data_IF_208375578464
#
_entry.id   IF_208375578464
#
_cell.length_a   1.000
_cell.length_b   1.000
_cell.length_c   1.000
_cell.angle_alpha   90.00
_cell.angle_beta   90.00
_cell.angle_gamma   90.00
#
_symmetry.space_group_name_H-M   'P 1'
#
loop_
_entity.id
_entity.type
_entity.pdbx_description
1 polymer ?
#
# COMPACT_ATOMS: atom_id res chain seq x y z
N UNK A 1 -3.01 8.17 -22.66
CA UNK A 1 -2.62 9.20 -23.33
C UNK A 1 -3.48 10.30 -22.77
N UNK A 2 -4.67 10.28 -21.78
CA UNK A 2 -5.17 11.43 -21.16
C UNK A 2 -4.19 11.77 -19.77
N UNK A 3 -3.61 11.00 -19.16
CA UNK A 3 -2.45 11.48 -17.92
C UNK A 3 -1.41 12.56 -19.23
N UNK A 4 -1.04 12.34 -20.28
CA UNK A 4 -0.03 12.81 -20.78
C UNK A 4 -0.77 14.44 -21.35
N UNK A 5 -1.98 14.08 -21.61
CA UNK A 5 -2.69 15.43 -21.78
C UNK A 5 -3.03 16.17 -20.44
N UNK A 6 -3.00 15.42 -19.42
CA UNK A 6 -2.98 16.58 -18.04
C UNK A 6 -1.58 17.26 -18.23
N UNK A 7 -0.66 16.44 -17.91
CA UNK A 7 0.80 16.88 -17.87
C UNK A 7 1.06 18.43 -18.73
N UNK A 8 0.57 17.96 -20.03
CA UNK A 8 0.45 18.87 -21.08
C UNK A 8 0.20 20.21 -20.89
N UNK A 9 -1.54 20.54 -20.35
CA UNK A 9 -2.45 20.81 -19.63
C UNK A 9 -1.23 21.81 -18.69
N UNK A 10 -0.96 21.43 -17.41
CA UNK A 10 -0.43 21.59 -16.16
C UNK A 10 0.79 22.13 -16.50
N UNK A 11 1.50 21.88 -17.64
CA UNK A 11 3.07 22.18 -17.69
C UNK A 11 2.83 23.75 -19.10
N UNK A 12 1.76 23.58 -20.03
CA UNK A 12 1.72 24.42 -20.95
C UNK A 12 2.35 24.06 -22.41
N UNK A 13 2.60 22.25 -22.38
CA UNK A 13 3.16 21.76 -23.25
C UNK A 13 2.09 21.34 -24.29
N UNK A 14 2.11 20.30 -25.00
CA UNK A 14 1.68 19.81 -26.15
C UNK A 14 2.22 18.47 -25.73
N UNK A 15 0.97 17.56 -26.34
CA UNK A 15 1.23 15.70 -26.30
C UNK A 15 1.75 15.41 -28.07
N UNK A 16 2.79 15.11 -28.14
CA UNK A 16 3.22 14.76 -29.49
C UNK A 16 2.94 13.04 -29.11
N UNK A 17 1.96 12.98 -30.45
CA UNK A 17 1.30 11.60 -31.03
C UNK A 17 0.75 12.05 -32.30
N UNK A 18 1.19 10.52 -33.33
CA UNK A 18 0.84 10.48 -34.55
C UNK A 18 -0.21 10.31 -34.53
N UNK A 19 -0.99 10.13 -34.08
CA UNK A 19 -2.32 10.24 -34.08
C UNK A 19 -3.28 11.65 -34.16
N UNK A 20 -2.51 12.74 -33.85
CA UNK A 20 -2.74 13.88 -33.96
C UNK A 20 -2.16 14.59 -34.75
N UNK A 21 -1.15 14.14 -35.90
CA UNK A 21 -0.63 14.53 -37.02
C UNK A 21 1.01 15.02 -36.48
N UNK A 22 1.58 14.82 -35.13
CA UNK A 22 2.56 15.31 -34.55
C UNK A 22 3.79 13.76 -34.54
N UNK A 23 5.06 14.07 -35.08
CA UNK A 23 5.81 13.25 -35.05
C UNK A 23 7.06 13.80 -34.37
N UNK A 24 7.49 12.75 -33.53
CA UNK A 24 8.28 13.38 -32.21
C UNK A 24 9.34 13.85 -32.64
N UNK A 25 9.98 13.47 -34.10
CA UNK A 25 11.01 14.45 -34.95
C UNK A 25 11.13 15.60 -35.39
N UNK A 26 9.75 16.58 -35.53
CA UNK A 26 9.60 17.55 -35.51
C UNK A 26 9.18 18.68 -34.40
N UNK A 27 9.48 17.58 -33.40
CA UNK A 27 9.43 18.61 -32.42
C UNK A 27 9.99 19.81 -31.41
N UNK A 28 10.16 21.16 -31.42
CA UNK A 28 10.55 21.92 -31.18
C UNK A 28 10.37 22.25 -29.86
N UNK A 29 11.07 23.18 -29.28
CA UNK A 29 11.36 23.32 -27.38
C UNK A 29 9.86 24.47 -27.24
N UNK A 30 9.51 25.04 -27.98
CA UNK A 30 7.86 25.26 -27.75
C UNK A 30 7.06 24.58 -27.74
N UNK A 31 7.25 23.66 -28.14
CA UNK A 31 6.06 22.22 -27.74
C UNK A 31 6.43 21.68 -26.03
N UNK A 32 7.03 21.92 -26.03
CA UNK A 32 7.22 21.21 -24.12
C UNK A 32 7.17 22.22 -23.48
N UNK A 33 6.52 21.81 -22.33
CA UNK A 33 6.05 21.84 -21.13
C UNK A 33 6.60 22.63 -20.38
N UNK A 34 6.54 23.48 -19.24
CA UNK A 34 7.58 23.88 -18.67
C UNK A 34 7.44 23.77 -17.05
N UNK A 35 7.96 23.66 -15.92
CA UNK A 35 7.59 23.37 -14.57
C UNK A 35 8.67 24.27 -13.62
N UNK A 36 8.28 24.24 -12.63
CA UNK A 36 9.67 25.15 -11.45
C UNK A 36 10.51 23.37 -11.23
N UNK A 37 10.13 22.40 -10.74
CA UNK A 37 10.51 21.62 -10.80
C UNK A 37 9.84 19.90 -11.34
N UNK A 38 10.97 19.06 -11.65
CA UNK A 38 10.03 17.92 -12.06
C UNK A 38 11.63 17.06 -11.52
N UNK A 39 10.68 15.99 -10.57
CA UNK A 39 11.46 14.71 -10.33
C UNK A 39 11.20 13.01 -11.02
N UNK A 40 12.14 12.70 -11.21
CA UNK A 40 11.52 11.70 -12.00
C UNK A 40 12.41 10.40 -11.35
N UNK A 41 11.65 9.50 -11.32
CA UNK A 41 12.22 8.08 -10.82
C UNK A 41 11.44 6.83 -11.33
N UNK A 42 11.95 5.59 -11.07
CA UNK A 42 11.62 4.51 -12.13
C UNK A 42 10.19 4.46 -12.00
N UNK A 43 9.37 4.82 -11.10
CA UNK A 43 8.07 4.82 -10.51
C UNK A 43 7.43 5.76 -10.69
N UNK A 44 7.48 7.30 -10.39
CA UNK A 44 6.76 8.42 -10.58
C UNK A 44 7.51 9.20 -11.11
N UNK A 45 6.92 10.00 -11.63
CA UNK A 45 6.98 11.33 -12.46
C UNK A 45 6.16 12.33 -11.36
N UNK A 46 6.94 13.33 -10.81
CA UNK A 46 6.45 14.12 -10.26
C UNK A 46 6.53 15.73 -10.52
N UNK A 47 6.00 16.96 -10.64
CA UNK A 47 5.69 17.72 -11.62
C UNK A 47 5.53 18.70 -10.48
N UNK A 48 6.68 20.02 -9.92
CA UNK A 48 5.94 20.82 -8.81
C UNK A 48 5.53 22.17 -9.82
N UNK A 49 4.40 23.31 -9.58
CA UNK A 49 4.50 24.26 -9.84
C UNK A 49 4.38 24.21 -11.44
N UNK A 50 3.68 23.70 -12.23
CA UNK A 50 3.18 23.49 -13.82
C UNK A 50 3.39 24.97 -14.45
N UNK A 51 4.06 25.33 -15.59
CA UNK A 51 3.38 26.88 -15.90
C UNK A 51 2.36 26.42 -17.16
N UNK A 52 1.39 25.86 -16.78
CA UNK A 52 0.22 26.08 -17.19
C UNK A 52 -0.92 26.97 -17.39
N UNK A 53 -1.58 27.12 -17.88
CA UNK A 53 -2.52 28.18 -18.42
C UNK A 53 -3.83 27.90 -16.82
N UNK A 54 -4.02 28.36 -16.17
CA UNK A 54 -4.84 28.17 -15.17
C UNK A 54 -6.13 27.95 -15.40
N UNK A 55 -6.74 28.72 -16.34
CA UNK A 55 -8.33 28.96 -17.14
C UNK A 55 -8.15 27.61 -17.88
N UNK A 56 -7.39 27.03 -18.23
CA UNK A 56 -7.33 25.39 -19.36
C UNK A 56 -6.63 24.16 -18.08
N UNK A 57 -6.24 24.36 -16.90
CA UNK A 57 -6.18 23.56 -15.64
C UNK A 57 -7.67 23.66 -15.18
N UNK A 58 -8.27 24.67 -14.73
CA UNK A 58 -9.67 24.54 -14.51
C UNK A 58 -10.63 23.88 -15.46
N UNK A 59 -10.82 24.63 -16.94
CA UNK A 59 -11.57 23.71 -17.63
C UNK A 59 -11.39 22.32 -18.32
N UNK A 60 -10.13 21.70 -17.80
CA UNK A 60 -9.79 20.09 -17.65
C UNK A 60 -10.07 19.64 -16.76
N UNK A 61 -9.76 20.13 -15.64
CA UNK A 61 -11.01 19.88 -13.84
C UNK A 61 -12.20 19.42 -13.95
N UNK A 62 -12.83 20.26 -14.82
CA UNK A 62 -14.52 20.11 -14.99
C UNK A 62 -14.87 19.13 -16.26
N UNK A 63 -14.02 19.09 -17.07
CA UNK A 63 -14.29 18.23 -17.77
C UNK A 63 -13.85 16.31 -17.38
N UNK A 64 -13.02 16.64 -16.23
CA UNK A 64 -13.03 14.78 -15.35
C UNK A 64 -13.80 14.80 -14.83
N UNK A 65 -14.55 16.05 -13.90
CA UNK A 65 -15.73 16.01 -12.90
C UNK A 65 -17.11 15.66 -13.97
N UNK A 66 -17.07 16.05 -15.06
CA UNK A 66 -18.33 15.46 -15.60
C UNK A 66 -17.90 13.96 -16.49
N UNK A 67 -16.83 13.21 -16.74
CA UNK A 67 -16.89 12.30 -17.30
C UNK A 67 -16.67 11.24 -16.17
N UNK A 68 -16.54 11.82 -13.94
CA UNK A 68 -16.79 10.94 -13.57
C UNK A 68 -18.25 11.02 -13.43
N UNK A 69 -18.99 11.42 -13.43
CA UNK A 69 -20.52 11.75 -13.32
C UNK A 69 -20.67 10.82 -14.18
N UNK A 70 -20.51 10.67 -15.51
CA UNK A 70 -20.79 10.00 -16.75
C UNK A 70 -20.44 8.08 -16.42
N UNK A 71 -19.26 8.07 -16.39
CA UNK A 71 -19.30 6.49 -16.11
C UNK A 71 -19.99 5.79 -15.61
N UNK A 72 -19.94 4.77 -16.19
CA UNK A 72 -21.08 3.31 -15.42
C UNK A 72 -20.17 2.85 -15.32
N UNK A 73 -18.53 2.72 -15.68
CA UNK A 73 -17.52 1.69 -15.12
C UNK A 73 -16.53 1.98 -13.60
N UNK A 74 -16.71 1.62 -12.70
CA UNK A 74 -16.14 1.23 -11.45
C UNK A 74 -14.69 1.43 -11.78
N UNK A 75 -14.06 1.01 -12.32
CA UNK A 75 -12.47 1.13 -12.78
C UNK A 75 -12.18 2.26 -13.28
N UNK A 76 -12.78 3.17 -14.83
CA UNK A 76 -12.71 4.44 -14.75
C UNK A 76 -13.12 5.40 -14.19
N UNK A 77 -14.23 5.08 -13.25
CA UNK A 77 -14.49 5.91 -12.64
C UNK A 77 -13.33 6.88 -11.27
N UNK A 78 -12.95 5.03 -10.63
CA UNK A 78 -11.69 5.29 -9.90
C UNK A 78 -10.39 6.22 -10.55
N UNK A 79 -10.01 5.43 -11.60
CA UNK A 79 -8.58 5.99 -12.35
C UNK A 79 -8.90 7.71 -13.18
N UNK A 80 -10.21 8.26 -13.36
CA UNK A 80 -10.52 9.47 -13.62
C UNK A 80 -10.56 10.58 -12.20
N UNK A 81 -10.99 9.72 -10.85
CA UNK A 81 -11.02 10.07 -9.55
C UNK A 81 -9.09 10.47 -9.05
N UNK A 82 -8.63 9.43 -9.39
CA UNK A 82 -7.33 9.78 -9.46
C UNK A 82 -6.56 10.83 -10.46
N UNK A 83 -6.78 10.82 -11.41
CA UNK A 83 -6.20 12.07 -11.98
C UNK A 83 -6.97 13.21 -11.66
N UNK A 84 -8.37 13.39 -11.39
CA UNK A 84 -8.34 14.45 -10.63
C UNK A 84 -7.92 14.92 -9.89
N UNK A 85 -7.63 14.40 -8.53
CA UNK A 85 -6.95 14.27 -7.95
C UNK A 85 -5.26 14.84 -7.26
N UNK A 86 -4.59 14.36 -8.59
CA UNK A 86 -3.50 15.07 -9.03
C UNK A 86 -3.30 16.23 -9.74
N UNK A 87 -5.04 16.45 -10.37
CA UNK A 87 -4.24 17.53 -11.23
C UNK A 87 -4.99 19.04 -10.31
N UNK A 88 -6.12 18.86 -9.32
CA UNK A 88 -6.63 19.54 -8.36
C UNK A 88 -5.99 19.77 -7.11
N UNK A 89 -5.49 18.88 -6.55
CA UNK A 89 -4.76 18.82 -5.46
C UNK A 89 -3.63 19.18 -5.31
N UNK A 90 -2.73 19.54 -5.96
CA UNK A 90 -1.28 20.17 -6.00
C UNK A 90 -0.67 18.55 -5.26
N UNK A 91 0.94 19.24 -5.34
CA UNK A 91 1.81 18.46 -4.58
C UNK A 91 2.16 19.07 -3.17
N UNK A 92 2.12 17.95 -2.56
CA UNK A 92 2.98 18.50 -0.96
C UNK A 92 3.93 18.01 -1.03
N UNK A 93 5.32 18.56 -0.78
CA UNK A 93 6.58 17.63 -0.35
C UNK A 93 7.01 17.56 1.24
N UNK A 94 7.27 16.50 1.46
CA UNK A 94 7.98 16.20 3.44
C UNK A 94 8.95 15.62 2.78
N UNK A 95 9.82 16.78 3.84
CA UNK A 95 11.28 16.75 3.91
C UNK A 95 12.08 15.68 5.17
N UNK A 96 12.65 14.70 4.63
CA UNK A 96 12.94 13.61 6.20
C UNK A 96 14.55 13.58 5.98
N UNK A 97 14.86 13.92 7.25
CA UNK A 97 16.37 14.12 7.82
C UNK A 97 16.41 13.34 8.94
N UNK A 98 17.61 12.81 8.82
CA UNK A 98 18.54 11.99 10.40
C UNK A 98 20.15 12.49 10.21
N UNK A 99 20.25 12.21 11.28
CA UNK A 99 22.06 12.35 11.43
C UNK A 99 22.58 11.57 10.36
N UNK A 100 22.14 10.24 10.13
CA UNK A 100 22.81 9.24 9.32
C UNK A 100 21.82 9.14 8.03
N UNK A 101 22.23 8.13 7.10
CA UNK A 101 21.66 7.95 6.10
C UNK A 101 21.20 6.43 6.32
N UNK A 102 21.49 5.88 7.09
CA UNK A 102 20.49 4.32 7.53
C UNK A 102 19.07 4.99 8.17
N UNK A 103 19.43 6.06 9.22
CA UNK A 103 18.43 6.25 10.37
C UNK A 103 17.43 6.97 9.05
N UNK A 104 17.80 8.11 7.96
CA UNK A 104 17.28 8.32 7.08
C UNK A 104 16.31 7.78 5.97
N UNK A 105 16.96 6.73 6.04
CA UNK A 105 15.91 5.75 4.85
C UNK A 105 15.19 4.79 5.82
N UNK A 106 15.07 4.91 7.34
CA UNK A 106 14.34 4.12 8.04
C UNK A 106 13.61 5.27 8.04
N UNK A 107 13.06 6.28 8.62
CA UNK A 107 12.29 7.57 8.70
C UNK A 107 11.78 7.47 7.28
N UNK A 108 12.27 7.76 6.19
CA UNK A 108 11.69 7.91 4.71
C UNK A 108 10.67 6.90 4.35
N UNK A 109 10.98 5.45 5.00
CA UNK A 109 10.32 4.52 4.46
C UNK A 109 9.08 4.46 5.45
N UNK A 110 9.46 4.85 6.84
CA UNK A 110 7.94 4.70 7.71
C UNK A 110 6.78 5.87 7.07
N UNK A 111 8.00 7.05 6.83
CA UNK A 111 7.11 8.24 6.08
C UNK A 111 5.57 7.49 4.89
N UNK A 112 6.37 6.83 4.28
CA UNK A 112 6.20 6.26 3.18
C UNK A 112 4.74 5.24 3.22
N UNK A 113 4.99 4.53 4.19
CA UNK A 113 4.49 3.59 4.71
C UNK A 113 2.85 4.25 5.68
N UNK A 114 3.06 5.13 6.05
CA UNK A 114 1.78 6.03 6.96
C UNK A 114 1.23 6.75 5.60
N UNK A 115 1.81 6.92 4.76
CA UNK A 115 1.27 7.67 3.48
C UNK A 115 0.46 6.67 2.58
N UNK A 116 1.19 5.49 2.22
CA UNK A 116 -0.14 4.13 1.66
C UNK A 116 -1.31 4.03 2.74
N UNK A 117 -0.43 4.17 3.95
CA UNK A 117 -2.06 3.33 4.86
C UNK A 117 -3.14 4.84 4.85
N UNK A 118 -2.64 6.09 4.68
CA UNK A 118 -3.86 7.08 4.64
C UNK A 118 -4.40 7.10 3.61
N UNK A 119 -3.57 6.69 1.96
CA UNK A 119 -4.87 6.24 0.91
C UNK A 119 -5.37 5.49 1.13
N UNK A 120 -4.72 4.40 1.70
CA UNK A 120 -6.12 3.24 1.78
C UNK A 120 -7.11 3.28 2.77
N UNK A 121 -6.75 4.19 3.52
CA UNK A 121 -8.11 4.62 4.52
C UNK A 121 -9.19 6.02 3.53
N UNK A 122 -8.52 6.17 3.05
CA UNK A 122 -9.28 7.32 2.78
C UNK A 122 -10.00 6.36 1.68
N UNK A 123 -9.58 5.30 1.17
CA UNK A 123 -10.78 4.31 -0.12
C UNK A 123 -11.67 3.58 0.11
N UNK A 124 -11.31 3.08 1.52
CA UNK A 124 -12.11 2.53 2.32
C UNK A 124 -12.51 2.48 3.77
N UNK A 125 -12.02 3.74 4.11
CA UNK A 125 -12.30 3.52 5.80
C UNK A 125 -11.50 2.89 6.49
N UNK A 126 -11.89 2.89 7.85
CA UNK A 126 -10.55 2.12 8.90
C UNK A 126 -11.33 1.41 10.00
N UNK A 127 -10.96 0.61 10.26
CA UNK A 127 -11.52 -0.73 11.22
C UNK A 127 -10.56 -0.50 12.34
N UNK A 128 -11.26 -1.01 13.32
CA UNK A 128 -10.28 -1.45 14.97
C UNK A 128 -8.92 -2.02 14.48
N UNK A 129 -7.84 -1.46 15.02
CA UNK A 129 -6.83 -2.20 14.57
C UNK A 129 -6.03 -3.47 15.61
N UNK A 130 -4.99 -3.78 15.75
CA UNK A 130 -4.45 -4.95 16.33
C UNK A 130 -5.02 -6.12 16.02
N UNK A 131 -5.84 -6.45 14.88
CA UNK A 131 -6.32 -8.06 14.55
C UNK A 131 -7.75 -7.98 15.19
N UNK A 132 -8.21 -6.95 15.91
CA UNK A 132 -9.90 -7.10 16.16
C UNK A 132 -10.75 -6.97 14.92
N UNK A 133 -10.41 -6.35 13.75
CA UNK A 133 -11.43 -6.53 12.83
C UNK A 133 -11.62 -7.69 12.35
N UNK A 134 -10.77 -8.78 12.41
CA UNK A 134 -11.03 -9.77 12.24
C UNK A 134 -11.25 -10.71 12.96
N UNK A 135 -11.47 -10.54 14.25
CA UNK A 135 -12.21 -11.20 15.71
C UNK A 135 -13.78 -10.99 15.45
N UNK A 136 -13.69 -9.94 14.46
CA UNK A 136 -15.41 -9.45 14.46
C UNK A 136 -15.37 -10.20 13.26
N UNK A 137 -14.99 -10.09 12.49
CA UNK A 137 -15.57 -10.73 11.10
C UNK A 137 -15.72 -11.97 11.47
N UNK A 138 -14.55 -12.77 12.04
CA UNK A 138 -14.67 -14.13 12.39
C UNK A 138 -16.08 -14.53 13.31
N UNK A 139 -16.59 -13.63 13.99
CA UNK A 139 -18.30 -13.74 15.03
C UNK A 139 -19.12 -13.47 13.82
N UNK A 140 -18.79 -12.65 12.52
CA UNK A 140 -20.06 -12.91 11.66
C UNK A 140 -20.13 -14.08 10.87
N UNK A 141 -19.04 -14.95 10.68
CA UNK A 141 -19.13 -16.06 9.83
C UNK A 141 -18.83 -17.41 10.52
N UNK A 142 -19.12 -17.35 11.98
CA UNK A 142 -19.40 -18.37 12.90
C UNK A 142 -19.97 -19.28 12.33
N UNK A 143 -21.28 -18.76 12.04
CA UNK A 143 -22.68 -19.40 11.99
C UNK A 143 -22.77 -19.97 10.20
N UNK A 144 -21.64 -19.82 9.38
CA UNK A 144 -21.80 -20.03 8.61
C UNK A 144 -21.28 -21.51 8.10
N UNK A 145 -22.72 -22.14 7.21
CA UNK A 145 -22.60 -24.10 7.24
C UNK A 145 -22.81 -24.14 6.32
N UNK A 146 -21.97 -24.34 4.88
CA UNK A 146 -22.15 -24.63 3.81
C UNK A 146 -22.03 -26.16 3.98
N UNK A 147 -23.34 -26.75 2.42
CA UNK A 147 -24.02 -28.10 3.14
C UNK A 147 -22.89 -29.26 2.59
N UNK A 148 -21.82 -28.89 1.79
CA UNK A 148 -20.90 -29.48 1.69
C UNK A 148 -19.58 -30.12 2.78
N UNK A 149 -19.94 -31.41 3.33
CA UNK A 149 -18.86 -31.12 4.72
C UNK A 149 -17.70 -30.78 4.06
N UNK A 150 -16.98 -31.10 3.08
CA UNK A 150 -15.02 -30.70 3.07
C UNK A 150 -14.96 -28.93 2.59
N UNK A 151 -16.19 -28.51 2.53
CA UNK A 151 -16.26 -26.72 2.61
C UNK A 151 -16.77 -26.46 4.09
N UNK A 152 -16.98 -27.23 4.46
CA UNK A 152 -16.97 -26.92 6.27
C UNK A 152 -15.67 -26.91 7.03
N UNK A 153 -14.74 -27.89 6.49
CA UNK A 153 -13.39 -27.79 6.34
C UNK A 153 -12.82 -25.96 6.24
N UNK A 154 -13.13 -26.13 5.18
CA UNK A 154 -11.96 -25.27 4.65
C UNK A 154 -13.12 -23.67 5.56
N UNK A 155 -14.28 -23.76 5.85
CA UNK A 155 -14.48 -22.38 6.91
C UNK A 155 -13.95 -22.45 7.83
N UNK A 156 -13.76 -23.57 8.82
CA UNK A 156 -13.04 -23.84 10.08
C UNK A 156 -11.51 -23.59 10.05
N UNK A 157 -10.71 -24.04 8.52
CA UNK A 157 -9.29 -23.33 8.16
C UNK A 157 -9.44 -22.16 8.34
N UNK A 158 -9.84 -21.10 7.91
CA UNK A 158 -10.41 -19.59 7.80
C UNK A 158 -10.36 -19.23 9.06
N UNK A 159 -11.30 -19.57 9.67
CA UNK A 159 -12.25 -19.16 10.84
C UNK A 159 -10.70 -19.13 12.12
N UNK A 160 -10.23 -20.77 11.90
CA UNK A 160 -8.95 -20.20 12.62
C UNK A 160 -7.89 -19.02 13.04
N UNK A 161 -7.78 -19.16 11.25
CA UNK A 161 -6.47 -18.08 10.50
C UNK A 161 -6.93 -16.85 10.88
N UNK A 162 -8.34 -16.37 11.06
CA UNK A 162 -8.70 -15.08 11.17
C UNK A 162 -7.80 -14.70 13.08
N UNK A 163 -7.69 -15.53 13.85
CA UNK A 163 -7.38 -15.64 15.21
C UNK A 163 -5.94 -15.08 14.80
N UNK A 164 -4.93 -15.34 13.72
CA UNK A 164 -3.07 -15.47 13.90
C UNK A 164 -2.56 -14.54 14.26
N UNK A 165 -3.47 -13.15 13.57
CA UNK A 165 -2.77 -11.66 13.92
C UNK A 165 -3.17 -11.25 15.07
N UNK A 166 -4.08 -11.47 15.78
CA UNK A 166 -4.01 -10.57 16.94
C UNK A 166 -3.68 -11.85 18.23
N UNK A 167 -3.43 -12.70 17.93
CA UNK A 167 -2.23 -13.84 18.32
C UNK A 167 -1.00 -13.96 18.00
N UNK A 168 -0.65 -13.13 17.49
CA UNK A 168 0.89 -13.32 16.79
C UNK A 168 1.69 -11.42 17.40
N UNK A 169 0.77 -10.94 17.45
CA UNK A 169 0.67 -9.55 18.09
C UNK A 169 0.87 -9.94 19.78
N UNK A 170 -0.17 -10.49 20.01
CA UNK A 170 0.07 -10.67 22.05
C UNK A 170 1.27 -11.38 22.26
N UNK A 171 1.54 -12.47 21.50
CA UNK A 171 2.92 -13.03 22.32
C UNK A 171 4.27 -12.38 21.75
N UNK A 172 4.18 -11.46 20.55
CA UNK A 172 5.54 -10.66 20.28
C UNK A 172 5.21 -9.44 21.18
N UNK A 173 4.47 -9.42 21.76
CA UNK A 173 4.64 -8.22 22.87
C UNK A 173 4.38 -9.09 24.47
N UNK A 174 4.65 -10.51 24.42
CA UNK A 174 5.05 -11.49 25.42
C UNK A 174 3.24 -11.58 26.37
N UNK A 175 2.17 -10.84 26.01
CA UNK A 175 1.06 -11.97 26.31
C UNK A 175 0.79 -13.39 25.66
N UNK A 176 0.00 -13.82 26.52
CA UNK A 176 -0.39 -15.12 26.01
C UNK A 176 -1.61 -15.26 25.01
N UNK A 177 -1.54 -15.11 23.61
CA UNK A 177 -2.10 -15.05 22.87
C UNK A 177 -3.55 -15.68 22.86
N UNK A 178 -3.91 -16.86 23.44
CA UNK A 178 -4.90 -17.08 23.32
C UNK A 178 -6.08 -16.78 24.34
N UNK A 179 -5.29 -16.14 25.44
CA UNK A 179 -6.37 -15.10 26.31
C UNK A 179 -6.39 -14.10 26.13
N UNK A 180 -5.78 -13.28 25.45
CA UNK A 180 -5.92 -12.14 24.39
C UNK A 180 -7.04 -12.59 23.69
N UNK A 181 -7.05 -13.47 22.93
CA UNK A 181 -7.88 -13.69 21.62
C UNK A 181 -9.57 -13.87 22.30
N UNK A 182 -9.55 -14.98 23.24
CA UNK A 182 -10.48 -14.82 24.26
C UNK A 182 -11.64 -13.88 24.95
N UNK A 183 -10.45 -12.88 25.47
CA UNK A 183 -11.17 -12.03 26.15
C UNK A 183 -11.95 -10.60 25.41
N UNK A 184 -11.22 -10.98 24.19
CA UNK A 184 -11.45 -9.45 22.71
C UNK A 184 -12.63 -9.88 22.46
N UNK A 185 -13.28 -11.70 21.95
CA UNK A 185 -14.16 -12.38 21.25
C UNK A 185 -15.30 -11.82 22.53
N UNK A 186 -14.91 -12.06 23.88
CA UNK A 186 -16.13 -11.98 24.61
C UNK A 186 -16.66 -10.54 24.73
N UNK A 187 -16.24 -9.89 24.17
CA UNK A 187 -16.30 -8.34 24.54
C UNK A 187 -17.68 -8.27 23.48
N UNK A 188 -18.26 -7.13 23.98
CA UNK A 188 -19.92 -6.54 23.25
C UNK A 188 -19.25 -5.29 22.25
N UNK A 189 -18.47 -4.79 22.73
CA UNK A 189 -17.78 -3.51 22.01
C UNK A 189 -16.92 -3.74 20.70
N UNK A 190 -17.25 -3.99 19.53
CA UNK A 190 -16.89 -3.85 18.17
C UNK A 190 -15.75 -3.58 18.36
N UNK A 191 -14.86 -2.45 18.99
CA UNK A 191 -13.80 -1.65 19.26
C UNK A 191 -13.00 -2.00 19.69
N UNK A 192 -13.26 -3.19 21.60
CA UNK A 192 -12.77 -3.31 22.01
C UNK A 192 -11.40 -4.09 21.92
N UNK A 193 -9.94 -3.98 22.04
CA UNK A 193 -9.10 -4.57 22.21
C UNK A 193 -8.30 -4.99 22.99
N UNK A 194 -7.00 -5.64 22.24
CA UNK A 194 -5.45 -4.87 23.36
C UNK A 194 -4.52 -4.30 22.69
N UNK A 195 -4.28 -3.71 23.33
CA UNK A 195 -3.41 -2.57 23.42
C UNK A 195 -1.63 -3.29 23.36
N UNK A 196 -1.17 -3.84 22.38
CA UNK A 196 0.21 -4.46 22.73
C UNK A 196 1.01 -3.47 23.24
N UNK A 197 0.95 -2.10 22.59
CA UNK A 197 2.12 -1.30 23.54
C UNK A 197 1.13 -0.35 25.12
N UNK A 198 0.32 -0.78 25.24
CA UNK A 198 0.36 0.06 26.47
C UNK A 198 -0.04 -1.20 27.90
N UNK A 199 0.02 -2.14 26.96
CA UNK A 199 -0.48 -3.92 27.87
C UNK A 199 -1.43 -3.59 28.34
N UNK A 200 -2.91 -2.63 27.61
CA UNK A 200 -3.88 -2.70 28.09
C UNK A 200 -5.39 -3.14 27.13
N UNK A 201 -6.70 -3.21 28.26
CA UNK A 201 -7.56 -3.78 27.07
C UNK A 201 -8.57 -2.17 27.12
N UNK A 202 -8.59 -2.06 25.65
CA UNK A 202 -9.42 -0.62 25.59
C UNK A 202 -10.20 -0.54 24.45
N UNK A 203 -10.27 0.59 24.04
CA UNK A 203 -11.41 1.04 23.01
C UNK A 203 -10.17 1.11 21.80
N UNK A 204 -10.19 0.56 20.90
CA UNK A 204 -8.33 0.73 20.29
C UNK A 204 -9.15 1.68 19.23
N UNK A 205 -10.60 2.32 18.81
CA UNK A 205 -10.57 3.50 17.67
C UNK A 205 -10.33 4.60 18.56
N UNK A 206 -10.32 4.73 20.15
CA UNK A 206 -10.37 6.15 21.15
C UNK A 206 -9.10 5.85 21.16
N UNK A 207 -8.14 4.82 20.96
CA UNK A 207 -6.92 4.88 21.51
C UNK A 207 -6.03 4.92 20.17
N UNK A 208 -6.80 5.16 19.38
CA UNK A 208 -5.55 5.63 17.77
C UNK A 208 -5.42 4.10 17.32
N UNK A 209 -5.39 3.63 17.95
CA UNK A 209 -5.12 1.62 17.58
C UNK A 209 -5.55 1.61 16.17
N UNK A 210 -5.79 2.15 14.60
CA UNK A 210 -6.71 1.54 13.89
C UNK A 210 -5.88 1.02 12.28
N UNK A 211 -6.26 0.00 11.87
CA UNK A 211 -5.91 -0.50 10.39
C UNK A 211 -7.04 -0.10 9.43
N UNK A 212 -6.15 0.86 8.12
CA UNK A 212 -6.74 0.68 6.86
C UNK A 212 -7.75 -0.88 6.09
N UNK A 213 -9.55 -0.40 6.42
CA UNK A 213 -10.18 -1.76 5.75
C UNK A 213 -9.46 -2.29 4.62
N UNK A 214 -9.00 -1.81 3.46
CA UNK A 214 -8.64 -1.88 2.29
C UNK A 214 -7.42 -2.57 2.76
N UNK A 215 -6.23 -2.86 3.21
CA UNK A 215 -5.03 -3.76 4.08
C UNK A 215 -5.64 -4.57 4.66
N UNK A 216 -6.30 -4.80 5.57
CA UNK A 216 -6.56 -5.98 6.20
C UNK A 216 -7.79 -6.69 5.16
N UNK A 217 -8.18 -6.54 4.39
CA UNK A 217 -9.23 -7.09 3.88
C UNK A 217 -8.36 -7.70 2.55
N UNK A 218 -7.32 -7.22 1.61
CA UNK A 218 -6.42 -7.36 0.37
C UNK A 218 -5.74 -8.50 1.42
N UNK A 219 -5.17 -7.79 2.37
CA UNK A 219 -4.02 -9.31 3.16
C UNK A 219 -4.94 -10.86 3.17
N UNK A 220 -5.87 -10.40 3.61
CA UNK A 220 -6.90 -11.84 4.04
C UNK A 220 -7.28 -12.34 2.37
N UNK A 221 -7.42 -12.09 1.38
CA UNK A 221 -8.19 -12.20 -0.11
C UNK A 221 -6.65 -13.00 -0.74
N UNK A 222 -5.88 -11.84 -0.81
CA UNK A 222 -4.39 -12.59 -0.82
C UNK A 222 -3.40 -13.96 -0.41
N UNK A 223 -3.77 -14.38 1.13
CA UNK A 223 -3.50 -15.08 2.03
C UNK A 223 -4.02 -16.18 1.59
N UNK A 224 -5.60 -16.17 1.57
CA UNK A 224 -6.67 -17.14 0.86
C UNK A 224 -6.48 -17.51 -0.70
N UNK A 225 -6.08 -16.73 -1.37
CA UNK A 225 -5.54 -17.21 -2.97
C UNK A 225 -4.47 -18.09 -3.20
N UNK A 226 -3.61 -17.44 -2.47
CA UNK A 226 -1.80 -18.22 -2.58
C UNK A 226 -2.34 -19.98 -1.59
N UNK A 227 -2.99 -19.58 -0.56
CA UNK A 227 -3.11 -20.88 0.05
C UNK A 227 -4.14 -22.26 -0.47
N UNK A 228 -5.03 -21.39 -1.08
CA UNK A 228 -6.15 -22.52 -2.60
C UNK A 228 -4.83 -23.14 -3.59
N UNK A 229 -3.97 -21.93 -3.83
CA UNK A 229 -2.73 -22.37 -5.12
C UNK A 229 -2.38 -23.70 -4.66
N UNK A 230 -1.39 -23.51 -3.07
CA UNK A 230 -0.70 -24.75 -2.45
C UNK A 230 -1.73 -25.65 -2.10
N UNK A 231 -3.31 -25.82 -1.59
CA UNK A 231 -3.54 -26.59 -1.63
C UNK A 231 -4.18 -28.02 -2.84
N UNK A 232 -3.76 -27.42 -3.93
CA UNK A 232 -4.11 -27.90 -5.46
C UNK A 232 -3.07 -27.97 -5.85
N UNK A 233 -1.53 -28.19 -5.62
CA UNK A 233 -0.51 -28.22 -6.06
C UNK A 233 -0.04 -29.74 -5.39
N UNK A 234 1.06 -30.21 -5.99
CA UNK A 234 1.25 -31.67 -5.59
C UNK A 234 2.86 -31.68 -5.19
N UNK A 235 3.65 -30.33 -6.22
CA UNK A 235 5.14 -30.56 -6.02
C UNK A 235 5.25 -29.20 -6.04
N UNK A 236 6.34 -28.46 -5.33
CA UNK A 236 6.45 -27.07 -5.87
C UNK A 236 8.21 -27.21 -5.90
N UNK A 237 8.77 -26.29 -7.17
CA UNK A 237 9.64 -26.15 -7.38
C UNK A 237 10.09 -24.45 -7.11
N UNK A 238 11.53 -24.71 -6.35
CA UNK A 238 12.31 -23.53 -5.48
C UNK A 238 13.66 -23.66 -6.20
N UNK A 239 14.05 -22.29 -6.14
CA UNK A 239 15.42 -22.41 -5.98
C UNK A 239 16.10 -23.03 -4.50
N UNK A 240 17.41 -23.96 -5.17
CA UNK A 240 18.15 -24.07 -3.93
C UNK A 240 19.26 -23.24 -3.66
N UNK A 241 18.96 -22.51 -1.93
CA UNK A 241 19.98 -21.44 -1.61
C UNK A 241 21.44 -21.77 -1.87
N UNK A 242 22.53 -20.81 -2.42
CA UNK A 242 23.34 -21.39 -3.12
C UNK A 242 24.21 -20.98 -1.31
N UNK A 243 25.36 -22.37 -1.41
CA UNK A 243 26.29 -22.06 0.22
C UNK A 243 27.22 -20.89 -0.29
N UNK A 244 26.80 -19.75 0.42
CA UNK A 244 28.18 -19.32 0.20
C UNK A 244 29.39 -19.54 0.17
N UNK A 245 30.21 -19.33 -1.18
CA UNK A 245 31.61 -19.60 -1.12
C UNK A 245 32.23 -18.47 -0.29
N UNK A 246 33.06 -19.65 0.40
CA UNK A 246 33.71 -18.74 1.76
C UNK A 246 34.89 -17.96 0.59
N UNK A 247 34.75 -16.77 0.98
CA UNK A 247 35.51 -16.20 0.10
C UNK A 247 37.69 -16.55 0.73
N UNK A 248 37.99 -16.64 -0.27
CA UNK A 248 39.50 -17.07 -0.19
C UNK A 248 40.24 -16.50 1.04
N UNK A 249 40.67 -16.59 1.67
CA UNK A 249 41.28 -15.62 2.46
C UNK A 249 42.44 -15.12 1.73
N UNK A 250 42.78 -13.98 2.20
CA UNK A 250 43.87 -13.27 1.47
C UNK A 250 45.18 -13.72 2.08
N UNK A 251 45.97 -14.16 1.52
CA UNK A 251 47.46 -14.69 1.70
C UNK A 251 47.89 -13.81 2.74
N UNK A 252 47.85 -13.55 4.11
CA UNK A 252 48.45 -12.88 4.93
C UNK A 252 50.26 -12.52 4.65
N UNK A 253 50.28 -11.11 3.87
CA UNK A 253 51.81 -11.02 3.94
C UNK A 253 52.32 -10.84 5.07
N UNK A 254 53.55 -11.94 5.13
CA UNK A 254 54.42 -12.28 6.33
C UNK A 254 56.08 -10.70 5.69
N UNK A 255 55.27 -9.43 6.40
CA UNK A 255 56.33 -8.75 6.02
C UNK A 255 57.58 -9.43 7.62
N UNK A 256 58.50 -9.99 7.12
CA UNK A 256 59.80 -10.06 7.74
C UNK A 256 60.72 -9.11 7.85
N UNK A 257 60.77 -9.11 8.84
CA UNK A 257 61.59 -7.45 9.61
C UNK A 257 63.09 -7.48 9.02
N UNK A 258 63.62 -6.61 9.16
CA UNK A 258 65.43 -6.54 9.19
C UNK A 258 65.66 -5.26 9.62
N UNK A 259 66.47 -4.96 10.72
CA UNK A 259 66.73 -3.69 11.07
C UNK A 259 65.97 -2.98 12.15
#
# INVERSE_FOLDING_TARGET
KAMLQDIAVLTGGQVISEEVGFKLENTVVSDLGRAKRIVVDKDNTTIVDGAGDPEKIKGRIAEIRVAIEKTTSDYDREKLQERLAKLAGGVAVIHVGAATETEMKEKKARVEDALHATRAAVEEGIVPGGGVALIRAQQKIKDFAPEDPEEKVGVQIVLRALEEPIRQIAINAGAEGSIVVEKVRASDNPNFGYNAHTDVYEDMVEAGVIDPTKVARTALQNAASIAGLLLTTEAVVVERPEKEKATPGMPGGGMGGMY
#
